data_IF_473965229011
#
_entry.id   IF_473965229011
#
_cell.length_a   1.000
_cell.length_b   1.000
_cell.length_c   1.000
_cell.angle_alpha   90.00
_cell.angle_beta   90.00
_cell.angle_gamma   90.00
#
_symmetry.space_group_name_H-M   'P 1'
#
loop_
_entity.id
_entity.type
_entity.pdbx_description
1 polymer ?
#
# COMPACT_ATOMS: atom_id res chain seq x y z
N UNK A 1 -6.80 11.96 -36.97
CA UNK A 1 -6.26 10.04 -36.66
C UNK A 1 -5.50 10.28 -35.69
N UNK A 2 -5.75 10.33 -34.40
CA UNK A 2 -4.91 9.89 -33.12
C UNK A 2 -4.73 8.02 -32.89
N UNK A 3 -3.42 7.55 -32.95
CA UNK A 3 -3.55 6.37 -33.42
C UNK A 3 -4.02 6.21 -31.87
N UNK A 4 -4.61 5.13 -31.63
CA UNK A 4 -5.36 4.01 -30.14
C UNK A 4 -3.99 3.86 -29.52
N UNK A 5 -3.72 4.89 -28.71
CA UNK A 5 -2.24 3.76 -27.85
C UNK A 5 -3.23 2.49 -26.96
N UNK A 6 -2.70 1.26 -27.36
CA UNK A 6 -3.08 0.22 -26.49
C UNK A 6 -3.09 0.61 -25.17
N UNK A 7 -3.99 0.32 -24.23
CA UNK A 7 -4.24 0.59 -23.08
C UNK A 7 -3.57 -0.60 -22.58
N UNK A 8 -1.80 -1.27 -22.35
CA UNK A 8 -1.28 -1.75 -21.30
C UNK A 8 -2.14 -2.36 -20.24
N UNK A 9 -2.80 -3.23 -20.00
CA UNK A 9 -3.12 -3.38 -18.48
C UNK A 9 -2.68 -3.42 -17.48
N UNK A 10 -2.73 -2.66 -16.38
CA UNK A 10 -1.73 -2.48 -15.19
C UNK A 10 -1.79 -4.35 -14.33
N UNK A 11 -0.10 -4.39 -14.31
CA UNK A 11 0.34 -5.88 -13.70
C UNK A 11 -0.06 -5.84 -12.03
N UNK A 12 -1.09 -5.81 -11.20
CA UNK A 12 -1.07 -5.95 -9.82
C UNK A 12 -0.59 -7.07 -9.10
N UNK A 13 0.04 -8.43 -10.05
CA UNK A 13 0.66 -9.27 -9.29
C UNK A 13 1.54 -8.95 -8.36
N UNK A 14 2.69 -7.93 -8.64
CA UNK A 14 3.70 -7.82 -7.67
C UNK A 14 3.13 -7.40 -5.89
N UNK A 15 1.57 -6.61 -6.34
CA UNK A 15 1.24 -5.73 -4.87
C UNK A 15 0.22 -7.18 -4.37
N UNK A 16 -0.49 -7.85 -5.26
CA UNK A 16 -1.16 -9.12 -4.71
C UNK A 16 -0.18 -10.16 -3.71
N UNK A 17 0.86 -10.21 -4.02
CA UNK A 17 2.18 -11.04 -3.97
C UNK A 17 2.90 -10.27 -2.90
N UNK A 18 2.44 -9.10 -2.41
CA UNK A 18 2.69 -8.57 -1.24
C UNK A 18 2.18 -8.44 -0.20
N UNK A 19 1.12 -8.33 -0.36
CA UNK A 19 -0.05 -8.40 0.17
C UNK A 19 0.24 -9.91 1.11
N UNK A 20 -0.41 -10.91 0.17
CA UNK A 20 -0.36 -12.13 0.59
C UNK A 20 1.19 -12.84 1.33
N UNK A 21 2.29 -12.16 1.45
CA UNK A 21 3.45 -12.41 2.00
C UNK A 21 3.20 -11.20 3.59
N UNK A 22 2.29 -10.48 3.31
CA UNK A 22 2.49 -9.25 4.56
C UNK A 22 1.33 -10.40 5.78
N UNK A 23 0.39 -10.73 5.06
CA UNK A 23 -0.82 -11.63 5.97
C UNK A 23 -0.44 -13.16 6.46
N UNK A 24 1.26 -13.35 5.70
CA UNK A 24 1.63 -14.88 5.99
C UNK A 24 2.50 -14.30 7.14
N UNK A 25 3.14 -13.12 7.28
CA UNK A 25 3.75 -12.30 7.88
C UNK A 25 3.08 -12.01 9.47
N UNK A 26 2.00 -11.30 8.97
CA UNK A 26 1.21 -11.53 10.44
C UNK A 26 0.47 -12.47 11.12
N UNK A 27 0.47 -13.48 10.54
CA UNK A 27 -0.12 -14.31 10.91
C UNK A 27 0.75 -15.28 11.70
N UNK A 28 1.95 -15.38 11.22
CA UNK A 28 3.61 -16.17 11.86
C UNK A 28 3.80 -15.26 12.73
N UNK A 29 3.74 -13.57 13.18
CA UNK A 29 3.63 -12.93 13.96
C UNK A 29 2.46 -13.50 15.74
N UNK A 30 1.12 -13.11 15.02
CA UNK A 30 0.48 -13.78 15.87
C UNK A 30 0.86 -15.00 16.74
N UNK A 31 1.02 -16.08 16.30
CA UNK A 31 1.71 -17.76 16.66
C UNK A 31 2.67 -17.09 17.95
N UNK A 32 3.63 -16.35 17.72
CA UNK A 32 4.61 -16.32 18.47
C UNK A 32 4.81 -14.73 18.66
N UNK A 33 4.19 -13.66 19.32
CA UNK A 33 4.84 -12.22 19.34
C UNK A 33 6.40 -12.18 20.79
N UNK A 34 6.53 -12.91 21.01
CA UNK A 34 7.84 -12.72 21.29
C UNK A 34 9.21 -12.99 20.40
N UNK A 35 8.84 -13.54 19.72
CA UNK A 35 9.96 -13.65 18.35
C UNK A 35 10.13 -12.43 17.63
N UNK A 36 11.37 -11.71 18.25
CA UNK A 36 11.47 -10.48 17.56
C UNK A 36 12.14 -10.82 15.80
N UNK A 37 12.62 -11.79 15.50
CA UNK A 37 13.04 -12.04 13.97
C UNK A 37 11.82 -12.17 13.26
N UNK A 38 10.95 -12.66 13.74
CA UNK A 38 9.62 -13.05 12.99
C UNK A 38 8.79 -11.35 12.91
N UNK A 39 8.94 -10.74 14.13
CA UNK A 39 8.49 -9.24 14.18
C UNK A 39 9.02 -8.19 13.01
N UNK A 40 10.67 -8.82 12.68
CA UNK A 40 11.42 -7.52 12.49
C UNK A 40 11.32 -7.94 10.64
N UNK A 41 11.08 -9.58 10.10
CA UNK A 41 10.38 -10.44 9.18
C UNK A 41 9.07 -9.28 8.91
N UNK A 42 8.38 -9.41 9.52
CA UNK A 42 6.86 -8.37 9.26
C UNK A 42 6.95 -7.04 9.43
N UNK A 43 7.74 -6.12 10.32
CA UNK A 43 8.19 -4.90 9.48
C UNK A 43 8.55 -4.81 8.10
N UNK A 44 9.36 -5.86 7.82
CA UNK A 44 10.20 -5.35 6.34
C UNK A 44 8.66 -5.95 5.10
N UNK A 45 8.14 -6.46 5.62
CA UNK A 45 6.73 -6.85 4.75
C UNK A 45 6.42 -5.88 4.35
N UNK A 46 5.54 -5.05 5.68
CA UNK A 46 4.51 -3.96 5.92
C UNK A 46 5.95 -3.30 4.80
N UNK A 47 6.79 -2.49 5.06
CA UNK A 47 7.57 -1.69 4.35
C UNK A 47 7.64 -1.70 2.61
N UNK A 48 7.84 -2.80 2.66
CA UNK A 48 7.66 -3.22 0.59
C UNK A 48 6.14 -2.97 0.31
N UNK A 49 5.28 -3.54 1.04
CA UNK A 49 3.99 -3.38 0.56
C UNK A 49 3.52 -2.45 0.42
N UNK A 50 3.98 -1.11 1.41
CA UNK A 50 3.68 -0.33 1.45
C UNK A 50 3.64 0.49 0.16
N UNK A 51 5.21 0.24 -0.59
CA UNK A 51 5.68 1.24 -1.54
C UNK A 51 4.94 0.54 -2.70
N UNK A 52 5.05 -0.36 -3.08
CA UNK A 52 3.98 -1.07 -3.73
C UNK A 52 2.77 -0.69 -4.18
N UNK A 53 1.61 -0.55 -2.89
CA UNK A 53 0.43 0.14 -2.95
C UNK A 53 0.50 1.15 -3.32
N UNK A 54 1.37 2.17 -2.61
CA UNK A 54 1.60 3.47 -3.33
C UNK A 54 1.45 4.00 -4.85
N UNK A 55 2.63 2.88 -5.48
CA UNK A 55 3.22 2.78 -6.81
C UNK A 55 1.88 2.30 -7.30
N UNK A 56 1.39 1.11 -7.50
CA UNK A 56 0.55 0.74 -8.18
C UNK A 56 -1.03 1.74 -8.15
N UNK A 57 -1.07 2.40 -7.05
CA UNK A 57 -2.44 3.33 -6.95
C UNK A 57 -1.96 4.37 -7.82
N UNK A 58 -0.60 5.20 -7.77
CA UNK A 58 -0.65 6.22 -8.85
C UNK A 58 -0.05 5.73 -9.98
N UNK A 59 0.04 4.62 -10.58
CA UNK A 59 0.59 4.30 -11.49
C UNK A 59 -1.47 4.20 -12.31
N UNK A 60 -2.74 3.78 -11.83
CA UNK A 60 -3.76 3.09 -11.64
C UNK A 60 -4.24 4.69 -11.92
N UNK A 61 -4.27 5.56 -11.23
CA UNK A 61 -4.70 6.50 -11.35
C UNK A 61 -4.27 7.28 -12.79
N UNK A 62 -3.11 6.99 -13.04
CA UNK A 62 -2.24 7.63 -13.86
C UNK A 62 -2.57 7.16 -15.46
N UNK A 63 -3.41 5.93 -15.19
CA UNK A 63 -3.85 5.11 -16.98
C UNK A 63 -5.16 5.31 -16.89
N UNK A 64 -5.85 6.18 -15.85
CA UNK A 64 -7.09 6.38 -16.13
C UNK A 64 -7.75 7.51 -15.91
N UNK A 65 -6.99 8.54 -15.85
CA UNK A 65 -6.89 10.04 -16.49
C UNK A 65 -5.88 10.90 -17.33
N UNK A 66 -7.35 11.41 -17.94
CA UNK A 66 -7.30 11.85 -18.92
C UNK A 66 -5.60 13.55 -19.15
N UNK A 67 -5.08 13.03 -18.02
CA UNK A 67 -3.89 14.29 -17.82
C UNK A 67 -2.88 13.39 -17.17
N UNK A 68 -2.22 11.94 -17.39
CA UNK A 68 -1.89 11.64 -16.62
C UNK A 68 -0.09 11.75 -16.21
N UNK A 69 0.13 13.01 -16.45
CA UNK A 69 1.54 13.88 -16.28
C UNK A 69 1.24 14.37 -15.21
N UNK A 70 -0.16 15.17 -15.37
CA UNK A 70 -0.80 15.81 -14.15
C UNK A 70 -0.36 14.97 -12.22
N UNK A 71 -1.73 13.43 -12.78
CA UNK A 71 -1.28 12.33 -11.28
C UNK A 71 0.32 12.11 -11.20
N UNK A 72 1.30 12.04 -12.28
CA UNK A 72 2.70 11.53 -11.69
C UNK A 72 3.06 12.95 -11.25
N UNK A 73 2.84 14.69 -10.73
CA UNK A 73 3.26 15.24 -9.95
C UNK A 73 2.49 15.36 -8.62
N UNK A 74 1.36 14.53 -8.38
CA UNK A 74 0.58 14.93 -7.73
C UNK A 74 1.55 14.17 -6.40
N UNK A 75 1.55 15.37 -5.30
CA UNK A 75 1.98 15.09 -3.65
C UNK A 75 1.20 13.92 -3.29
N UNK A 76 1.55 13.02 -2.13
CA UNK A 76 1.24 11.87 -1.74
C UNK A 76 -0.30 12.11 -1.09
N UNK A 77 -0.56 13.40 -0.08
CA UNK A 77 -1.46 13.74 0.12
C UNK A 77 -2.67 14.07 -0.35
N UNK A 78 -1.94 14.50 -1.76
CA UNK A 78 -3.10 14.74 -2.88
C UNK A 78 -3.67 13.55 -3.74
N UNK A 79 -2.54 12.98 -3.99
CA UNK A 79 -3.00 11.50 -4.66
C UNK A 79 -4.21 10.61 -3.77
N UNK A 80 -3.63 10.84 -2.20
CA UNK A 80 -4.18 9.79 -1.22
C UNK A 80 -6.40 10.49 -1.43
N UNK A 81 -6.12 11.72 -1.34
CA UNK A 81 -7.54 12.82 -1.74
C UNK A 81 -8.31 11.58 -2.83
N UNK A 82 -7.79 12.27 -3.85
CA UNK A 82 -8.20 12.03 -4.81
C UNK A 82 -8.49 10.39 -5.12
N UNK A 83 -7.61 9.69 -4.53
CA UNK A 83 -8.18 8.16 -4.42
C UNK A 83 -8.94 7.97 -3.55
N UNK A 84 -9.06 8.22 -2.73
CA UNK A 84 -10.30 8.08 -1.63
C UNK A 84 -11.55 8.87 -2.83
N UNK A 85 -11.50 9.88 -2.76
CA UNK A 85 -12.64 10.33 -3.86
C UNK A 85 -13.12 9.99 -4.53
N UNK A 86 -12.51 9.17 -5.40
CA UNK A 86 -12.86 8.26 -6.44
C UNK A 86 -12.81 6.78 -6.06
N UNK A 87 -13.36 6.37 -4.29
CA UNK A 87 -13.66 4.85 -4.05
C UNK A 87 -12.57 3.92 -4.02
N UNK A 88 -11.14 4.23 -4.15
CA UNK A 88 -10.13 3.21 -4.04
C UNK A 88 -9.60 3.16 -3.07
N UNK A 89 -9.94 3.93 -2.11
CA UNK A 89 -9.25 3.76 -0.71
C UNK A 89 -10.17 3.12 0.32
N UNK A 90 -10.20 2.09 1.33
CA UNK A 90 -11.36 2.10 2.32
C UNK A 90 -11.36 3.27 3.28
N UNK A 91 -10.01 4.19 3.40
CA UNK A 91 -9.35 5.31 4.79
C UNK A 91 -9.26 6.70 3.77
N UNK A 92 -9.45 7.48 4.62
CA UNK A 92 -8.82 8.82 4.41
C UNK A 92 -7.65 9.34 4.75
N UNK A 93 -7.19 10.58 3.88
CA UNK A 93 -6.11 10.91 4.35
C UNK A 93 -5.32 11.21 5.79
N UNK A 94 -6.19 11.06 7.02
CA UNK A 94 -5.59 10.94 8.36
C UNK A 94 -4.99 9.67 8.20
N UNK A 95 -5.96 8.54 8.00
CA UNK A 95 -4.92 6.97 8.29
C UNK A 95 -4.28 6.60 7.37
N UNK A 96 -4.04 7.39 6.23
CA UNK A 96 -2.96 6.94 5.25
C UNK A 96 -1.60 7.67 5.76
N UNK A 97 -1.67 9.29 6.25
CA UNK A 97 -0.76 9.84 6.99
C UNK A 97 0.03 9.02 8.09
N UNK A 98 -0.74 8.08 9.20
CA UNK A 98 -0.71 6.69 9.84
C UNK A 98 0.23 6.18 9.12
N UNK A 99 0.03 5.16 8.23
CA UNK A 99 0.72 4.14 7.54
C UNK A 99 2.32 4.96 6.87
N UNK A 100 1.80 6.31 6.59
CA UNK A 100 3.23 6.43 6.13
C UNK A 100 4.38 7.06 7.36
N UNK A 101 3.76 7.45 8.06
CA UNK A 101 4.72 7.39 8.95
C UNK A 101 5.00 6.64 10.01
N UNK A 102 4.41 5.46 10.20
CA UNK A 102 5.05 4.25 10.49
C UNK A 102 5.70 3.25 9.71
N UNK A 103 5.51 3.78 8.27
CA UNK A 103 7.07 3.02 7.32
C UNK A 103 7.68 4.01 7.41
N UNK A 104 7.73 5.94 7.51
CA UNK A 104 9.33 6.11 7.85
C UNK A 104 10.17 5.89 9.13
N UNK A 105 9.30 5.36 10.28
CA UNK A 105 9.85 4.88 11.58
C UNK A 105 10.72 3.38 10.84
N UNK A 106 10.28 2.86 9.92
CA UNK A 106 10.90 1.20 9.78
C UNK A 106 12.39 0.98 9.92
N UNK A 107 13.45 2.39 9.08
CA UNK A 107 14.50 1.75 9.42
C UNK A 107 14.96 1.68 10.73
N UNK A 108 14.23 2.64 11.76
CA UNK A 108 14.40 2.45 13.32
C UNK A 108 13.99 1.78 14.63
N UNK A 109 13.03 0.81 13.66
CA UNK A 109 12.77 -0.57 14.23
C UNK A 109 13.81 -1.30 15.12
N UNK A 110 15.25 -0.91 15.57
CA UNK A 110 15.88 -1.15 16.18
C UNK A 110 15.25 -0.81 17.61
N UNK A 111 14.80 0.08 17.70
CA UNK A 111 14.09 0.58 19.16
C UNK A 111 12.61 -0.14 19.09
N UNK A 112 12.66 -1.06 20.02
CA UNK A 112 11.03 -1.76 20.58
C UNK A 112 10.06 -1.04 20.41
N UNK A 113 10.00 0.26 21.07
CA UNK A 113 8.92 1.03 21.05
C UNK A 113 8.27 1.55 19.97
N UNK A 114 9.18 1.66 18.83
CA UNK A 114 9.25 2.28 17.34
C UNK A 114 8.22 0.69 16.86
N UNK A 115 8.96 -0.59 16.62
CA UNK A 115 8.72 -1.93 16.87
C UNK A 115 7.16 -2.17 16.43
N UNK A 116 6.92 -1.88 18.01
CA UNK A 116 5.38 -2.61 18.77
C UNK A 116 4.58 -1.31 17.78
N UNK A 117 4.62 -0.06 18.03
CA UNK A 117 4.25 0.95 17.33
C UNK A 117 3.67 0.26 15.77
N UNK A 118 4.57 0.42 15.20
CA UNK A 118 4.65 -0.30 13.62
C UNK A 118 3.72 -1.31 13.32
N UNK A 119 4.40 -2.76 14.00
CA UNK A 119 3.43 -3.98 14.36
C UNK A 119 1.56 -3.47 14.55
N UNK A 120 1.65 -2.91 15.62
CA UNK A 120 0.05 -2.94 15.73
C UNK A 120 -0.80 -2.11 14.81
N UNK A 121 -0.41 -1.22 14.00
CA UNK A 121 -0.90 -0.68 12.56
C UNK A 121 -0.95 -1.77 11.11
N UNK A 122 -0.57 -2.71 11.28
CA UNK A 122 -0.31 -3.82 10.32
C UNK A 122 -1.71 -4.50 9.81
N UNK A 123 -2.10 -4.50 11.07
CA UNK A 123 -3.36 -5.95 10.63
C UNK A 123 -4.80 -4.86 9.97
N UNK A 124 -4.86 -3.48 10.09
CA UNK A 124 -5.62 -2.36 9.83
C UNK A 124 -5.25 -1.89 8.67
N UNK A 125 -3.53 -1.79 7.96
CA UNK A 125 -3.35 -1.46 6.89
C UNK A 125 -3.20 -3.01 5.69
N UNK A 126 -3.47 -4.16 6.06
CA UNK A 126 -3.77 -5.42 5.72
C UNK A 126 -5.29 -5.12 4.91
N UNK A 127 -6.13 -4.79 5.55
CA UNK A 127 -7.88 -4.25 4.91
C UNK A 127 -7.68 -3.29 3.99
N UNK A 128 -6.56 -2.12 4.67
CA UNK A 128 -6.60 -1.03 3.19
C UNK A 128 -5.86 -1.49 1.88
N UNK A 129 -4.92 -2.29 2.08
CA UNK A 129 -4.76 -2.72 0.61
C UNK A 129 -4.83 -3.69 0.14
N UNK A 130 -5.72 -4.72 0.72
CA UNK A 130 -6.81 -5.50 0.01
C UNK A 130 -7.85 -4.66 -0.50
N UNK A 131 -8.59 -3.73 -0.33
CA UNK A 131 -9.31 -3.26 -0.64
C UNK A 131 -8.78 -2.38 -1.65
N UNK A 132 -7.95 -1.96 -1.78
CA UNK A 132 -7.36 -1.13 -3.06
C UNK A 132 -7.32 -1.99 -4.05
N UNK A 133 -6.33 -3.30 -3.76
CA UNK A 133 -6.62 -4.33 -4.56
C UNK A 133 -7.11 -4.49 -5.41
N UNK A 134 -8.22 -5.12 -4.66
CA UNK A 134 -9.53 -5.77 -5.11
C UNK A 134 -10.41 -4.23 -5.98
N UNK A 135 -10.53 -3.28 -5.68
CA UNK A 135 -11.14 -2.56 -6.18
C UNK A 135 -10.72 -2.10 -7.72
N UNK A 136 -8.74 -1.53 -7.59
CA UNK A 136 -8.21 -2.13 -8.66
C UNK A 136 -8.39 -3.06 -9.59
N UNK A 137 -7.96 -4.48 -9.24
CA UNK A 137 -8.59 -5.26 -10.29
C UNK A 137 -10.31 -5.35 -10.59
N UNK A 138 -11.14 -5.06 -10.33
CA UNK A 138 -12.49 -5.07 -10.73
C UNK A 138 -12.55 -3.60 -11.39
N UNK A 139 -12.06 -2.64 -11.84
CA UNK A 139 -11.61 -1.66 -12.42
C UNK A 139 -11.06 -1.63 -13.45
N UNK A 140 -10.13 -2.54 -13.88
CA UNK A 140 -9.08 -3.08 -14.99
C UNK A 140 -9.64 -4.06 -15.80
N UNK A 141 -10.80 -4.95 -15.29
CA UNK A 141 -11.47 -5.91 -16.19
C UNK A 141 -12.23 -4.89 -17.09
#
# INVERSE_FOLDING_TARGET
MRAGRAVVPIDLTPLASGIARLEEGQARYLGDTSDTQIRDGLIQRFGFTYDLAHKMLRRFLAMSDANPDAVAQMSFPTLIRTANERGLLLNEWSRWRQYRDDRNITSHTYDETKAIRVVAGIPAFIEEVRYLHDTMTQRAE
#
